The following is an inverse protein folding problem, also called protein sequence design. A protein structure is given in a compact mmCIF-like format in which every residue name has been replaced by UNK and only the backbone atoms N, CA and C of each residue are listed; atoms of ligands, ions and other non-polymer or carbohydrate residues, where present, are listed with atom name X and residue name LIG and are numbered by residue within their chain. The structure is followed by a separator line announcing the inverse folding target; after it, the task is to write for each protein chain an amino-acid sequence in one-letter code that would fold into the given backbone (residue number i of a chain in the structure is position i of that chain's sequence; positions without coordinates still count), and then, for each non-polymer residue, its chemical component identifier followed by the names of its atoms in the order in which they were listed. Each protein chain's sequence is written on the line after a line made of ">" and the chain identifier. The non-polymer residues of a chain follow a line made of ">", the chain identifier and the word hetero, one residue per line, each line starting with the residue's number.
data_IF_229288140263
#
_entry.id   IF_229288140263
#
_cell.length_a   1.000
_cell.length_b   1.000
_cell.length_c   1.000
_cell.angle_alpha   90.00
_cell.angle_beta   90.00
_cell.angle_gamma   90.00
#
_symmetry.space_group_name_H-M   'P 1'
#
loop_
_entity.id
_entity.type
_entity.pdbx_description
1 polymer ?
#
# COMPACT_ATOMS: atom_id res chain seq x y z
N UNK A 1 -17.90 8.78 10.63
CA UNK A 1 -17.34 7.22 10.99
C UNK A 1 -15.72 7.96 10.66
N UNK A 2 -14.99 8.57 11.56
CA UNK A 2 -13.58 8.54 11.57
C UNK A 2 -13.11 7.14 11.01
N UNK A 3 -12.46 6.87 10.03
CA UNK A 3 -11.94 5.70 10.15
C UNK A 3 -10.88 5.36 10.86
N UNK A 4 -11.22 4.39 11.79
CA UNK A 4 -9.57 3.81 12.55
C UNK A 4 -8.71 3.54 11.83
N UNK A 5 -7.46 4.12 11.59
CA UNK A 5 -6.51 3.59 10.78
C UNK A 5 -5.93 2.27 11.23
N UNK A 6 -5.94 0.96 11.11
CA UNK A 6 -5.62 0.27 11.76
C UNK A 6 -3.77 0.15 12.56
N UNK A 7 -4.36 -0.76 13.65
CA UNK A 7 -2.91 -0.24 14.11
C UNK A 7 -1.23 -0.72 12.98
N UNK A 8 -1.70 -1.66 12.43
CA UNK A 8 -0.69 -2.19 11.43
C UNK A 8 -0.26 -1.21 10.56
N UNK A 9 -0.83 -0.21 10.50
CA UNK A 9 -0.65 1.22 9.03
C UNK A 9 0.49 1.62 10.05
N UNK A 10 0.23 2.03 11.61
CA UNK A 10 1.27 2.66 12.28
C UNK A 10 2.64 1.98 11.88
N UNK A 11 3.42 0.76 11.40
CA UNK A 11 4.50 0.64 11.38
C UNK A 11 5.08 0.64 9.70
N UNK A 12 3.85 1.31 8.92
CA UNK A 12 4.48 1.73 7.59
C UNK A 12 4.80 3.31 7.59
N UNK A 13 5.82 4.13 7.16
CA UNK A 13 6.08 5.02 6.84
C UNK A 13 6.03 5.40 5.51
N UNK A 14 6.13 6.75 5.46
CA UNK A 14 5.78 7.54 4.43
C UNK A 14 6.25 7.57 3.09
N UNK A 15 8.02 6.64 3.19
CA UNK A 15 9.20 6.86 3.07
C UNK A 15 8.72 4.87 2.03
N UNK A 16 8.37 4.27 2.56
CA UNK A 16 7.28 2.73 2.17
C UNK A 16 6.75 2.72 1.74
N UNK A 17 5.37 4.21 1.64
CA UNK A 17 4.41 4.12 0.78
C UNK A 17 4.75 4.48 -0.66
N UNK A 18 5.59 5.56 -0.70
CA UNK A 18 6.24 6.06 -1.63
C UNK A 18 6.78 5.51 -2.65
N UNK A 19 7.73 4.38 -2.03
CA UNK A 19 8.32 3.20 -2.69
C UNK A 19 7.32 2.05 -3.11
N UNK A 20 6.48 1.74 -2.46
CA UNK A 20 5.41 0.98 -3.01
C UNK A 20 4.64 1.15 -4.29
N UNK A 21 4.36 2.62 -4.02
CA UNK A 21 3.92 3.29 -5.14
C UNK A 21 4.24 3.34 -6.45
N UNK A 22 5.88 3.64 -6.49
CA UNK A 22 6.73 3.62 -8.05
C UNK A 22 6.90 2.45 -8.16
N UNK A 23 6.81 1.05 -7.06
CA UNK A 23 6.94 -0.13 -7.62
C UNK A 23 5.15 -0.67 -8.28
N UNK A 24 4.15 -0.05 -8.18
CA UNK A 24 2.89 -0.02 -8.66
C UNK A 24 2.48 0.44 -9.99
N UNK A 25 3.81 1.69 -10.34
CA UNK A 25 3.52 2.24 -11.80
C UNK A 25 4.34 1.21 -12.21
N UNK A 26 5.64 0.55 -11.79
CA UNK A 26 6.06 -0.01 -12.68
C UNK A 26 5.63 -1.54 -12.68
N UNK A 27 4.52 -1.95 -12.31
CA UNK A 27 3.66 -3.32 -12.31
C UNK A 27 2.99 -3.26 -13.67
N UNK A 28 3.33 -4.03 -14.61
CA UNK A 28 2.00 -3.84 -16.11
C UNK A 28 1.27 -5.04 -16.06
N UNK A 29 1.33 -5.75 -15.38
CA UNK A 29 0.02 -6.50 -15.13
C UNK A 29 -0.52 -6.96 -13.85
N UNK A 30 -1.69 -7.64 -13.86
CA UNK A 30 -2.44 -7.41 -13.06
C UNK A 30 -2.24 -8.48 -11.86
N UNK A 31 -1.17 -9.38 -12.25
CA UNK A 31 -0.73 -10.64 -11.53
C UNK A 31 0.89 -9.73 -10.85
N UNK A 32 1.65 -8.54 -11.35
CA UNK A 32 2.53 -7.91 -10.74
C UNK A 32 1.68 -7.35 -9.43
N UNK A 33 0.77 -6.56 -9.79
CA UNK A 33 -0.06 -5.97 -8.81
C UNK A 33 -0.37 -6.37 -7.74
N UNK A 34 -1.39 -7.70 -8.06
CA UNK A 34 -1.34 -8.75 -6.96
C UNK A 34 -0.34 -9.17 -5.97
N UNK A 35 0.77 -9.63 -6.75
CA UNK A 35 2.05 -10.01 -6.31
C UNK A 35 2.80 -8.79 -4.86
N UNK A 36 2.89 -7.46 -5.56
CA UNK A 36 3.14 -6.24 -4.98
C UNK A 36 2.14 -6.18 -3.42
N UNK A 37 0.95 -6.58 -4.07
CA UNK A 37 -0.26 -6.56 -2.39
C UNK A 37 -0.02 -7.34 -1.40
N UNK A 38 0.32 -8.77 -1.81
CA UNK A 38 0.92 -9.98 -1.07
C UNK A 38 1.78 -9.59 -0.39
N UNK A 39 3.27 -9.26 -0.98
CA UNK A 39 4.12 -8.87 -0.15
C UNK A 39 4.10 -7.71 0.57
N UNK A 40 3.45 -6.72 0.39
CA UNK A 40 3.16 -5.49 1.45
C UNK A 40 2.11 -5.81 2.37
N UNK A 41 1.77 -6.72 2.51
CA UNK A 41 0.63 -7.42 3.53
C UNK A 41 1.67 -8.15 3.85
N UNK A 42 2.34 -9.28 4.08
CA UNK A 42 3.55 -9.89 4.34
C UNK A 42 4.40 -9.58 5.10
N UNK A 43 4.77 -8.46 4.71
CA UNK A 43 6.02 -7.85 5.32
C UNK A 43 5.55 -6.89 6.47
N UNK A 44 3.98 -6.57 6.46
CA UNK A 44 3.57 -5.37 7.07
C UNK A 44 2.47 -5.97 8.09
N UNK A 45 1.99 -7.10 7.86
CA UNK A 45 0.85 -8.14 9.36
C UNK A 45 -0.17 -7.21 8.32
N UNK A 46 -0.26 -6.65 7.61
CA UNK A 46 -1.98 -5.92 6.67
C UNK A 46 -2.98 -7.15 6.56
N UNK A 47 -3.91 -6.67 5.86
CA UNK A 47 -4.93 -7.05 5.42
C UNK A 47 -4.74 -6.96 4.34
N UNK A 48 -5.01 -8.04 3.25
CA UNK A 48 -5.43 -8.12 1.54
C UNK A 48 -6.15 -6.92 1.55
N UNK A 49 -7.15 -6.58 2.22
CA UNK A 49 -7.58 -4.86 1.53
C UNK A 49 -7.24 -3.67 2.23
N UNK A 50 -6.19 -3.73 3.05
CA UNK A 50 -5.40 -2.39 3.25
C UNK A 50 -4.08 -2.42 2.67
N UNK A 51 -3.60 -3.53 2.18
CA UNK A 51 -2.75 -3.45 1.53
C UNK A 51 -2.55 -2.89 -0.17
N UNK A 52 -4.22 -3.42 -0.53
CA UNK A 52 -4.18 -2.46 -1.77
C UNK A 52 -4.98 -1.37 -1.61
N UNK A 53 -5.76 -1.24 -0.93
CA UNK A 53 -5.88 0.37 0.11
C UNK A 53 -4.52 1.47 -0.36
N UNK A 54 -3.52 1.13 0.26
CA UNK A 54 -2.22 1.45 0.41
C UNK A 54 -2.10 2.28 -1.25
N UNK A 55 -1.96 1.18 -2.22
CA UNK A 55 -1.45 0.97 -3.69
C UNK A 55 -2.55 1.84 -4.56
N UNK A 56 -3.87 1.55 -3.86
CA UNK A 56 -4.86 2.56 -4.46
C UNK A 56 -5.69 3.90 -3.55
N UNK A 57 -4.80 4.51 -2.96
CA UNK A 57 -5.17 5.78 -2.05
C UNK A 57 -4.12 6.69 -2.89
N UNK A 58 -5.16 7.29 -3.92
CA UNK A 58 -4.60 8.47 -4.61
C UNK A 58 -4.01 9.69 -3.73
N UNK A 59 -3.08 9.79 -2.87
CA UNK A 59 -2.46 10.54 -2.40
C UNK A 59 -1.66 11.80 -3.34
N UNK A 60 -3.25 12.82 -3.29
CA UNK A 60 -2.99 13.89 -4.02
C UNK A 60 -2.08 14.70 -2.67
N UNK A 61 -0.90 14.44 -2.98
CA UNK A 61 0.64 15.07 -2.73
C UNK A 61 0.32 16.81 -2.97
N UNK A 62 -0.33 17.88 -2.74
CA UNK A 62 -0.08 19.03 -2.98
C UNK A 62 1.72 19.12 -2.91
N UNK A 63 2.83 18.83 -3.73
CA UNK A 63 4.39 19.58 -3.24
C UNK A 63 4.14 21.12 -3.47
#
# INVERSE_FOLDING_TARGET
>A
MKREMSENLKNITIGQVLEYRKQRQEAKTMGEFKALGREIRDRHGLTDREAIALLSLEIDIQV
#
